data_IF_974800205395
#
_entry.id   IF_974800205395
#
_cell.length_a   1.000
_cell.length_b   1.000
_cell.length_c   1.000
_cell.angle_alpha   90.00
_cell.angle_beta   90.00
_cell.angle_gamma   90.00
#
_symmetry.space_group_name_H-M   'P 1'
#
loop_
_entity.id
_entity.type
_entity.pdbx_description
1 polymer ?
#
# COMPACT_ATOMS: atom_id res chain seq x y z
N UNK A 1 0.61 -2.24 12.36
CA UNK A 1 1.82 -1.09 11.59
C UNK A 1 0.89 0.21 12.38
N UNK A 2 1.92 0.96 12.12
CA UNK A 2 1.91 2.73 12.24
C UNK A 2 1.15 2.79 10.86
N UNK A 3 -0.14 3.78 10.72
CA UNK A 3 -1.01 3.75 10.26
C UNK A 3 -0.23 4.29 9.09
N UNK A 4 -0.57 4.38 7.83
CA UNK A 4 0.20 4.41 6.34
C UNK A 4 -0.49 6.02 6.82
N UNK A 5 0.60 6.75 6.76
CA UNK A 5 0.26 8.62 6.28
C UNK A 5 -0.50 8.76 4.72
N UNK A 6 -0.47 7.46 4.33
CA UNK A 6 -1.18 7.52 3.07
C UNK A 6 -2.47 6.96 2.94
N UNK A 7 -3.72 7.58 2.20
CA UNK A 7 -4.59 6.93 2.32
C UNK A 7 -4.99 5.91 1.40
N UNK A 8 -5.65 4.29 1.43
CA UNK A 8 -5.49 2.98 1.01
C UNK A 8 -5.77 3.43 -0.23
N UNK A 9 -7.11 4.43 -1.39
CA UNK A 9 -7.03 4.61 -2.51
C UNK A 9 -6.05 5.50 -3.48
N UNK A 10 -5.29 5.60 -2.73
CA UNK A 10 -3.47 6.67 -2.89
C UNK A 10 -2.57 5.78 -3.63
N UNK A 11 -2.53 4.20 -1.96
CA UNK A 11 -1.65 3.33 -2.08
C UNK A 11 -2.22 2.65 -3.87
N UNK A 12 -3.02 2.16 -3.66
CA UNK A 12 -3.95 1.88 -5.08
C UNK A 12 -4.00 2.27 -6.34
N UNK A 13 -3.69 3.77 -6.47
CA UNK A 13 -4.22 4.50 -7.63
C UNK A 13 -2.34 4.14 -8.41
N UNK A 14 -1.51 4.51 -7.14
CA UNK A 14 0.09 4.55 -7.31
C UNK A 14 0.13 2.72 -7.73
N UNK A 15 -0.21 1.90 -7.08
CA UNK A 15 0.33 0.57 -7.67
C UNK A 15 -0.62 0.85 -8.70
N UNK A 16 -1.32 0.79 -9.38
CA UNK A 16 -2.26 0.69 -10.50
C UNK A 16 -1.63 1.31 -11.76
N UNK A 17 -0.65 2.63 -11.19
CA UNK A 17 -0.39 2.80 -12.38
C UNK A 17 1.44 2.16 -12.49
N UNK A 18 1.88 1.45 -11.35
CA UNK A 18 2.84 0.72 -11.52
C UNK A 18 2.86 -0.16 -12.30
N UNK A 19 1.39 -0.89 -12.21
CA UNK A 19 0.58 -2.02 -13.28
C UNK A 19 0.65 -1.92 -14.80
N UNK A 20 0.51 -0.38 -14.73
CA UNK A 20 0.28 -0.09 -15.97
C UNK A 20 1.51 0.32 -16.86
N UNK A 21 2.65 0.52 -15.78
CA UNK A 21 4.21 0.35 -16.66
C UNK A 21 4.81 1.56 -16.05
N UNK A 22 4.42 2.74 -15.20
CA UNK A 22 4.90 3.69 -14.56
C UNK A 22 6.10 3.44 -13.57
N UNK A 23 7.28 3.84 -14.30
CA UNK A 23 8.55 3.33 -13.25
C UNK A 23 8.33 3.89 -11.75
N UNK A 24 8.56 3.22 -10.83
CA UNK A 24 8.73 3.04 -9.27
C UNK A 24 9.12 4.42 -8.92
N UNK A 25 11.10 4.86 -9.61
CA UNK A 25 11.45 5.92 -9.34
C UNK A 25 10.73 7.72 -9.79
N UNK A 26 9.87 7.28 -10.76
CA UNK A 26 9.56 8.28 -11.04
C UNK A 26 8.11 8.75 -10.07
N UNK A 27 7.08 7.95 -9.66
CA UNK A 27 6.01 7.81 -8.34
C UNK A 27 6.83 8.41 -7.13
N UNK A 28 7.81 7.54 -7.26
CA UNK A 28 8.70 8.15 -5.60
C UNK A 28 8.85 9.75 -5.72
N UNK A 29 9.49 10.10 -6.85
CA UNK A 29 9.89 11.82 -7.13
C UNK A 29 8.58 12.37 -7.40
N UNK A 30 7.52 11.98 -8.08
CA UNK A 30 6.75 12.94 -7.83
C UNK A 30 5.95 12.87 -6.70
N UNK A 31 5.43 11.87 -5.78
CA UNK A 31 4.50 11.86 -4.74
C UNK A 31 6.26 12.44 -3.80
N UNK A 32 6.89 12.14 -3.51
CA UNK A 32 8.22 13.06 -2.42
C UNK A 32 7.90 11.54 -1.75
N UNK A 33 8.17 10.76 -1.87
CA UNK A 33 8.11 9.23 -0.90
C UNK A 33 8.49 7.64 -1.58
N UNK A 34 9.18 7.12 -0.90
CA UNK A 34 10.19 5.86 -0.85
C UNK A 34 8.97 4.43 -1.02
N UNK A 35 7.83 4.54 -0.25
CA UNK A 35 7.03 3.54 0.24
C UNK A 35 6.51 3.09 -0.92
N UNK A 36 6.41 3.07 -2.23
CA UNK A 36 5.65 2.31 -3.51
C UNK A 36 6.61 1.25 -3.67
N UNK A 37 7.56 1.42 -3.40
CA UNK A 37 8.63 -0.33 -3.66
C UNK A 37 8.01 -1.05 -2.27
N UNK A 38 7.59 -0.91 -0.79
CA UNK A 38 7.26 -1.98 0.21
C UNK A 38 5.70 -2.00 -0.12
N UNK A 39 4.84 -0.98 -0.96
CA UNK A 39 3.62 -1.52 -1.45
C UNK A 39 3.79 -2.75 -2.72
N UNK A 40 4.44 -2.46 -3.05
CA UNK A 40 4.61 -3.50 -4.33
C UNK A 40 4.71 -4.41 -4.01
N UNK A 41 5.49 -5.15 -3.19
CA UNK A 41 6.31 -6.20 -2.45
C UNK A 41 4.85 -6.72 -1.46
N UNK A 42 4.03 -5.86 -1.31
CA UNK A 42 3.26 -6.19 0.00
C UNK A 42 1.60 -6.62 -0.74
N UNK A 43 1.07 -5.60 -1.71
CA UNK A 43 0.00 -5.21 -2.50
C UNK A 43 -0.56 -5.21 -3.68
N UNK A 44 0.91 -5.75 -4.38
CA UNK A 44 1.26 -5.65 -5.78
C UNK A 44 0.09 -6.81 -6.38
N UNK A 45 -0.36 -7.68 -6.16
CA UNK A 45 -1.17 -8.13 -6.65
C UNK A 45 -2.76 -8.68 -6.08
N UNK A 46 -2.96 -7.39 -4.96
CA UNK A 46 -3.95 -7.88 -3.81
C UNK A 46 -4.86 -6.27 -4.23
N UNK A 47 -6.21 -6.67 -4.23
CA UNK A 47 -7.32 -5.52 -4.52
C UNK A 47 -7.26 -4.86 -3.59
N UNK A 48 -8.25 -3.78 -3.80
CA UNK A 48 -8.85 -2.73 -2.43
C UNK A 48 -9.20 -3.24 -0.95
N UNK A 49 -10.08 -4.11 -1.75
CA UNK A 49 -10.97 -4.66 -0.64
C UNK A 49 -9.92 -6.09 -0.09
N UNK A 50 -8.79 -6.42 -0.28
CA UNK A 50 -8.14 -7.66 0.21
C UNK A 50 -7.04 -6.64 0.94
N UNK A 51 -7.09 -5.49 0.45
CA UNK A 51 -5.87 -4.76 1.19
C UNK A 51 -6.62 -3.88 2.52
N UNK A 52 -8.25 -3.85 2.49
CA UNK A 52 -8.53 -3.14 3.57
C UNK A 52 -8.64 -4.07 4.80
N UNK A 53 -8.73 -5.47 4.12
CA UNK A 53 -9.20 -6.65 5.09
C UNK A 53 -7.84 -7.20 5.39
N UNK A 54 -7.26 -6.89 5.10
CA UNK A 54 -5.60 -7.44 5.48
C UNK A 54 -5.41 -6.51 6.59
N UNK A 55 -5.51 -5.24 6.64
CA UNK A 55 -5.37 -4.28 7.52
C UNK A 55 -6.00 -4.04 8.90
N UNK A 56 -7.37 -4.55 8.55
CA UNK A 56 -8.51 -5.01 9.92
C UNK A 56 -8.22 -6.36 10.40
N UNK A 57 -7.30 -7.07 9.63
CA UNK A 57 -6.86 -8.48 10.25
C UNK A 57 -5.49 -7.80 11.02
N UNK A 58 -4.65 -7.36 10.27
CA UNK A 58 -3.14 -7.24 11.13
C UNK A 58 -4.06 -6.01 12.55
N UNK A 59 -4.78 -5.18 12.38
CA UNK A 59 -5.29 -5.11 13.40
C UNK A 59 -5.83 -5.48 14.70
N UNK A 60 -6.78 -6.19 14.40
CA UNK A 60 -7.53 -7.52 15.21
C UNK A 60 -6.46 -8.48 15.97
N UNK A 61 -5.52 -8.76 14.73
CA UNK A 61 -4.54 -9.50 15.52
C UNK A 61 -3.77 -8.79 16.93
N UNK A 62 -3.29 -7.59 16.51
CA UNK A 62 -2.56 -7.01 16.99
C UNK A 62 -3.46 -6.76 18.42
N UNK A 63 -4.69 -6.37 18.45
CA UNK A 63 -5.74 -6.32 19.73
C UNK A 63 -5.41 -7.43 20.82
N UNK A 64 -5.82 -9.02 19.96
CA UNK A 64 -5.18 -10.40 20.55
C UNK A 64 -4.23 -10.77 21.04
N UNK A 65 -3.49 -10.42 20.48
CA UNK A 65 -1.77 -10.27 20.96
C UNK A 65 -1.62 -9.51 22.18
N UNK A 66 -2.30 -8.51 22.50
CA UNK A 66 -1.97 -8.13 23.87
C UNK A 66 -2.68 -8.32 24.77
#
# INVERSE_FOLDING_TARGET
>A
MKTSKYSDSLIMSILKQVEAGTPIPNLCSEHGMSSAYKWKSKYGDMDLSMMTRLKELDAENARLKR
#
